data_IF_887351962778
#
_entry.id   IF_887351962778
#
_cell.length_a   1.000
_cell.length_b   1.000
_cell.length_c   1.000
_cell.angle_alpha   90.00
_cell.angle_beta   90.00
_cell.angle_gamma   90.00
#
_symmetry.space_group_name_H-M   'P 1'
#
loop_
_entity.id
_entity.type
_entity.pdbx_description
1 polymer ?
#
# COMPACT_ATOMS: atom_id res chain seq x y z
N UNK A 1 31.96 -3.07 24.57
CA UNK A 1 31.67 -4.04 23.62
C UNK A 1 30.30 -4.69 23.88
N UNK A 2 29.16 -3.61 23.56
CA UNK A 2 28.36 -3.82 23.92
C UNK A 2 26.95 -4.12 22.81
N UNK A 3 26.14 -4.94 22.54
CA UNK A 3 24.80 -5.59 21.99
C UNK A 3 25.68 -6.02 20.62
N UNK A 4 25.68 -6.85 20.74
CA UNK A 4 25.21 -7.94 19.43
C UNK A 4 23.30 -7.98 19.77
N UNK A 5 22.67 -7.49 18.64
CA UNK A 5 21.65 -7.59 18.40
C UNK A 5 21.12 -8.88 17.71
N UNK A 6 20.72 -9.86 18.18
CA UNK A 6 19.93 -11.22 17.23
C UNK A 6 18.76 -11.04 16.65
N UNK A 7 18.32 -11.07 15.54
CA UNK A 7 17.43 -11.42 15.09
C UNK A 7 16.48 -10.40 13.82
N UNK A 8 16.04 -10.65 12.57
CA UNK A 8 15.30 -9.68 12.11
C UNK A 8 14.25 -9.92 12.44
N UNK A 9 13.33 -8.95 12.84
CA UNK A 9 12.12 -8.12 13.73
C UNK A 9 11.55 -6.64 13.34
N UNK A 10 10.43 -6.17 13.40
CA UNK A 10 9.79 -5.51 13.18
C UNK A 10 10.83 -4.41 13.83
N UNK A 11 11.52 -2.95 13.54
CA UNK A 11 12.08 -1.85 14.12
C UNK A 11 10.70 -1.05 14.79
N UNK A 12 11.03 -0.72 16.26
CA UNK A 12 10.00 0.44 16.66
C UNK A 12 9.30 1.31 15.88
N UNK A 13 8.39 1.89 16.21
CA UNK A 13 7.92 3.02 14.97
C UNK A 13 7.44 3.68 16.27
N UNK A 14 7.79 5.38 15.51
CA UNK A 14 7.38 6.74 16.41
C UNK A 14 5.75 6.74 16.53
N UNK A 15 5.51 7.39 17.70
CA UNK A 15 4.22 7.50 17.40
C UNK A 15 4.33 9.36 17.11
N UNK A 16 4.96 10.19 16.38
CA UNK A 16 5.06 11.49 16.11
C UNK A 16 4.76 10.89 14.30
N UNK A 17 5.74 9.84 14.00
CA UNK A 17 5.48 9.36 12.72
C UNK A 17 4.38 8.98 12.06
N UNK A 18 3.79 8.22 13.32
CA UNK A 18 2.67 7.22 13.31
C UNK A 18 1.53 8.48 12.98
N UNK A 19 1.39 9.15 13.90
CA UNK A 19 0.33 10.46 13.64
C UNK A 19 0.72 11.31 12.46
N UNK A 20 1.98 11.17 11.96
CA UNK A 20 1.69 12.27 10.37
C UNK A 20 1.39 11.21 8.93
N UNK A 21 1.77 10.09 9.71
CA UNK A 21 1.12 9.15 8.18
C UNK A 21 -0.44 9.22 8.06
N UNK A 22 -1.00 9.54 9.22
CA UNK A 22 -2.19 8.97 9.81
C UNK A 22 -2.52 10.50 9.09
N UNK A 23 -2.61 11.46 9.30
CA UNK A 23 -3.07 12.88 8.92
C UNK A 23 -2.57 13.06 7.40
N UNK A 24 -1.37 12.51 6.82
CA UNK A 24 -1.14 12.38 5.23
C UNK A 24 -2.46 11.89 4.87
N UNK A 25 -2.97 10.75 5.44
CA UNK A 25 -3.85 9.31 5.11
C UNK A 25 -5.53 9.80 5.41
N UNK A 26 -5.80 11.31 6.34
CA UNK A 26 -7.15 11.32 6.40
C UNK A 26 -7.89 11.94 5.29
N UNK A 27 -7.45 11.83 4.38
CA UNK A 27 -8.46 11.62 2.77
C UNK A 27 -9.11 10.56 2.82
N UNK A 28 -8.53 9.38 3.28
CA UNK A 28 -9.42 8.28 3.24
C UNK A 28 -9.84 7.37 4.41
N UNK A 29 -11.38 7.09 3.84
CA UNK A 29 -11.96 7.22 4.54
C UNK A 29 -11.82 5.41 5.22
N UNK A 30 -12.36 5.43 6.07
CA UNK A 30 -12.12 3.72 7.03
C UNK A 30 -10.64 3.43 7.13
N UNK A 31 -9.69 4.38 7.08
CA UNK A 31 -8.45 4.09 7.62
C UNK A 31 -8.18 3.27 9.32
N UNK A 32 -7.97 2.83 9.78
CA UNK A 32 -7.38 2.31 11.00
C UNK A 32 -6.08 1.40 11.09
N UNK A 33 -5.34 2.12 12.18
CA UNK A 33 -4.05 1.59 12.88
C UNK A 33 -3.92 1.11 13.46
N UNK A 34 -2.82 -0.38 13.76
CA UNK A 34 -2.86 -1.72 14.68
C UNK A 34 -1.64 -2.15 14.90
N UNK A 35 -1.19 -1.52 15.92
CA UNK A 35 0.28 -2.15 16.32
C UNK A 35 0.76 -3.66 16.52
N UNK A 36 1.89 -4.04 16.58
CA UNK A 36 2.09 -5.51 15.64
C UNK A 36 3.43 -5.74 15.61
N UNK A 37 3.44 -6.19 16.60
CA UNK A 37 4.71 -6.75 17.53
C UNK A 37 6.15 -5.97 16.67
N UNK A 38 6.37 -5.12 17.23
CA UNK A 38 7.40 -4.12 16.51
C UNK A 38 7.04 -2.73 15.31
N UNK A 39 6.18 -3.45 14.92
CA UNK A 39 5.47 -2.19 13.86
C UNK A 39 3.86 -1.54 13.88
N UNK A 40 3.47 -1.01 12.93
CA UNK A 40 1.71 -0.55 12.94
C UNK A 40 1.40 -1.56 11.38
N UNK A 41 0.54 -1.91 11.48
CA UNK A 41 -0.23 -2.24 10.30
C UNK A 41 -1.42 -1.50 10.29
N UNK A 42 -1.68 -0.60 8.86
CA UNK A 42 -2.69 -0.17 8.22
C UNK A 42 -3.50 -0.82 7.66
N UNK A 43 -4.95 -0.61 7.91
CA UNK A 43 -6.16 -0.58 7.47
C UNK A 43 -6.95 -0.26 6.85
N UNK A 44 -7.36 -0.63 5.99
CA UNK A 44 -8.27 0.12 5.65
C UNK A 44 -10.18 -0.67 5.61
N UNK A 45 -11.01 -0.18 6.11
CA UNK A 45 -11.97 -1.17 6.59
C UNK A 45 -11.61 -2.35 8.00
N UNK A 46 -11.35 -3.46 6.84
CA UNK A 46 -10.96 -4.88 7.43
C UNK A 46 -9.43 -5.28 6.70
N UNK A 47 -9.32 -4.25 5.25
CA UNK A 47 -8.60 -4.60 4.36
C UNK A 47 -7.01 -4.21 4.49
N UNK A 48 -5.83 -4.97 4.53
CA UNK A 48 -4.82 -4.84 5.23
C UNK A 48 -4.20 -4.69 4.13
N UNK A 49 -3.71 -3.22 3.91
CA UNK A 49 -3.60 -2.07 2.91
C UNK A 49 -2.01 -1.86 2.91
N UNK A 50 -1.00 -1.55 4.20
CA UNK A 50 -0.01 -1.19 4.41
C UNK A 50 0.58 -1.44 5.54
N UNK A 51 1.85 -1.11 5.95
CA UNK A 51 2.06 -1.05 7.28
C UNK A 51 3.36 -0.34 7.61
N UNK A 52 3.53 0.03 8.62
CA UNK A 52 4.96 0.82 9.24
C UNK A 52 5.74 0.08 9.53
N UNK A 53 7.27 0.34 9.62
CA UNK A 53 7.88 -0.22 10.04
C UNK A 53 9.87 0.62 10.05
N UNK A 54 10.19 1.00 11.33
CA UNK A 54 11.53 1.42 11.45
C UNK A 54 10.94 3.41 10.51
N UNK A 55 9.83 3.87 10.99
CA UNK A 55 9.96 4.79 10.72
C UNK A 55 9.19 5.06 9.42
N UNK A 56 9.43 3.79 8.56
CA UNK A 56 9.28 3.58 7.07
C UNK A 56 7.82 3.41 6.55
N UNK A 57 7.12 4.13 5.77
CA UNK A 57 5.74 3.40 5.09
C UNK A 57 5.50 2.66 3.80
N UNK A 58 5.55 1.43 4.13
CA UNK A 58 5.19 0.05 3.19
C UNK A 58 3.75 0.48 2.97
N UNK A 59 3.69 0.00 1.24
CA UNK A 59 2.24 0.17 0.88
C UNK A 59 2.51 -1.06 0.14
N UNK A 60 1.12 -1.87 -0.10
CA UNK A 60 0.68 -2.70 -0.45
C UNK A 60 0.73 -3.02 -2.17
N UNK A 61 1.62 -3.44 -2.98
CA UNK A 61 1.52 -3.65 -4.47
C UNK A 61 0.98 -4.64 -4.91
N UNK A 62 0.86 -5.12 -6.17
CA UNK A 62 0.70 -6.06 -7.15
C UNK A 62 0.93 -5.97 -8.44
N UNK A 63 1.20 -6.96 -9.21
CA UNK A 63 1.61 -7.10 -10.76
C UNK A 63 1.51 -5.38 -11.45
N UNK A 64 0.16 -5.27 -11.10
CA UNK A 64 -0.12 -3.95 -12.06
C UNK A 64 0.29 -2.94 -11.69
N UNK A 65 0.49 -1.99 -10.80
CA UNK A 65 0.90 -1.16 -9.74
C UNK A 65 2.58 -1.64 -9.40
N UNK A 66 3.05 -2.45 -9.34
CA UNK A 66 4.25 -2.25 -9.45
C UNK A 66 5.52 -1.74 -10.10
N UNK A 67 5.20 -1.73 -11.60
CA UNK A 67 5.97 -0.68 -12.31
C UNK A 67 5.99 0.84 -12.09
N UNK A 68 5.56 1.39 -11.48
CA UNK A 68 5.14 2.74 -10.65
C UNK A 68 6.60 2.85 -9.69
N UNK A 69 6.50 1.73 -8.81
CA UNK A 69 7.32 1.86 -7.77
C UNK A 69 8.88 1.40 -8.35
N UNK A 70 9.19 0.60 -9.16
CA UNK A 70 10.43 -0.32 -9.82
C UNK A 70 10.91 1.05 -10.44
N UNK A 71 9.86 1.76 -11.27
CA UNK A 71 10.76 2.21 -11.74
C UNK A 71 11.03 4.07 -11.41
N UNK A 72 10.86 3.91 -10.37
CA UNK A 72 11.23 5.05 -8.50
C UNK A 72 12.40 4.78 -8.21
N UNK A 73 13.00 3.03 -8.47
CA UNK A 73 13.91 2.70 -7.72
C UNK A 73 13.75 2.70 -6.63
N UNK A 74 12.23 1.98 -5.88
CA UNK A 74 11.43 2.20 -4.56
C UNK A 74 11.82 0.25 -4.40
N UNK A 75 12.43 0.41 -3.24
CA UNK A 75 12.93 -1.37 -2.34
C UNK A 75 11.82 -2.12 -1.93
N UNK A 76 11.63 -3.36 -2.42
CA UNK A 76 10.90 -4.06 -2.06
C UNK A 76 10.47 -4.19 -0.15
N UNK A 77 9.91 -5.10 0.69
CA UNK A 77 9.78 -4.99 1.79
C UNK A 77 10.19 -6.51 1.95
N UNK A 78 11.58 -6.58 2.31
CA UNK A 78 12.04 -7.78 2.84
C UNK A 78 12.37 -8.02 4.23
N UNK A 79 11.29 -8.59 5.24
CA UNK A 79 11.84 -8.56 6.46
C UNK A 79 12.46 -9.73 7.08
N UNK A 80 12.47 -10.87 5.76
CA UNK A 80 12.94 -12.04 6.16
C UNK A 80 13.80 -12.07 5.08
N UNK A 81 15.39 -12.18 5.09
CA UNK A 81 16.52 -12.52 4.48
C UNK A 81 16.01 -13.64 3.69
N UNK A 82 16.02 -14.90 4.87
CA UNK A 82 16.13 -16.54 4.76
C UNK A 82 14.68 -17.17 4.27
N UNK A 83 13.67 -16.08 4.39
CA UNK A 83 12.19 -16.17 4.00
C UNK A 83 11.58 -15.16 2.62
N UNK A 84 12.30 -15.52 1.41
CA UNK A 84 11.53 -14.10 0.15
C UNK A 84 10.38 -14.89 -0.15
N UNK A 85 9.55 -16.16 -0.21
CA UNK A 85 8.90 -16.47 0.08
C UNK A 85 7.11 -15.88 1.12
N UNK A 86 7.89 -15.58 1.59
CA UNK A 86 6.94 -15.14 2.64
C UNK A 86 6.85 -13.39 2.43
N UNK A 87 7.93 -12.23 1.85
CA UNK A 87 7.87 -11.24 0.92
C UNK A 87 6.56 -10.89 0.60
N UNK A 88 5.76 -10.85 1.08
CA UNK A 88 4.43 -9.98 0.70
C UNK A 88 4.98 -8.55 0.16
N UNK A 89 4.21 -8.37 -1.00
CA UNK A 89 4.62 -7.27 -1.55
C UNK A 89 4.12 -6.57 -1.29
N UNK A 90 5.23 -5.70 -0.95
CA UNK A 90 4.97 -4.54 0.35
C UNK A 90 6.34 -3.80 -0.50
N UNK A 91 6.21 -2.19 -0.73
CA UNK A 91 7.20 -1.40 -1.58
C UNK A 91 7.12 -0.10 -0.34
N UNK A 92 8.64 0.32 -0.31
CA UNK A 92 8.57 1.51 0.28
C UNK A 92 7.72 2.58 -0.08
N UNK A 93 7.07 3.67 0.73
CA UNK A 93 6.22 4.64 -0.21
C UNK A 93 7.23 5.62 -0.46
N UNK A 94 7.48 6.08 -1.66
CA UNK A 94 8.34 7.45 -2.07
C UNK A 94 8.25 8.78 -1.46
N UNK A 95 9.44 9.36 -0.40
CA UNK A 95 9.49 10.56 0.50
C UNK A 95 8.12 11.57 -0.68
N UNK A 96 8.62 11.87 -1.89
CA UNK A 96 7.97 12.78 -2.26
C UNK A 96 6.29 12.25 -2.52
N UNK A 97 5.81 11.14 -2.22
CA UNK A 97 4.30 10.54 -2.23
C UNK A 97 4.06 10.96 -0.99
N UNK A 98 4.80 10.46 -0.06
CA UNK A 98 4.55 10.72 1.52
C UNK A 98 4.61 11.97 1.93
N UNK A 99 5.00 13.19 1.34
CA UNK A 99 5.05 14.60 1.84
C UNK A 99 3.78 15.03 1.12
N UNK A 100 3.10 14.39 0.01
CA UNK A 100 1.73 14.92 -0.59
C UNK A 100 0.28 14.52 -0.07
N UNK A 101 -0.34 14.13 0.12
CA UNK A 101 -1.58 13.55 1.09
C UNK A 101 -2.44 13.37 -0.46
N UNK A 102 -2.58 13.92 -1.14
CA UNK A 102 -3.23 13.92 -2.24
C UNK A 102 -3.12 12.34 -3.61
N UNK A 103 -1.64 12.71 -3.51
CA UNK A 103 -0.77 11.21 -3.71
C UNK A 103 -0.92 10.65 -2.94
N UNK A 104 -0.51 10.32 -1.76
CA UNK A 104 -0.45 9.70 -0.74
C UNK A 104 -1.78 8.62 -0.61
N UNK A 105 -3.01 9.34 -0.39
CA UNK A 105 -4.53 8.89 -0.37
C UNK A 105 -4.74 8.14 -2.51
N UNK A 106 -4.13 8.45 -2.92
CA UNK A 106 -4.85 7.78 -4.18
C UNK A 106 -3.73 6.70 -4.23
N UNK A 107 -2.30 6.34 -3.52
CA UNK A 107 -1.79 4.87 -3.81
C UNK A 107 -2.32 4.73 -2.64
N UNK A 108 -2.61 4.73 -1.33
CA UNK A 108 -3.47 3.96 -0.95
C UNK A 108 -4.46 3.18 -1.08
N UNK A 109 -5.05 4.18 -1.85
CA UNK A 109 -6.62 3.56 -2.51
C UNK A 109 -6.11 2.58 -3.40
N UNK A 110 -5.15 2.42 -4.24
CA UNK A 110 -4.83 1.80 -5.11
C UNK A 110 -4.26 0.24 -4.50
N UNK A 111 -3.54 0.63 -3.27
CA UNK A 111 -3.18 -0.64 -2.44
C UNK A 111 -4.41 -1.62 -1.84
N UNK A 112 -5.28 -0.68 -1.40
CA UNK A 112 -6.88 -1.12 -1.24
C UNK A 112 -6.84 -1.70 -1.91
N UNK A 113 -7.56 -1.30 -3.24
CA UNK A 113 -7.95 -2.04 -4.51
C UNK A 113 -7.34 -3.20 -4.49
N UNK A 114 -6.19 -3.60 -4.56
CA UNK A 114 -5.20 -4.64 -4.73
C UNK A 114 -5.21 -5.66 -3.09
N UNK A 115 -5.35 -4.93 -2.29
CA UNK A 115 -5.99 -5.71 -0.81
C UNK A 115 -7.38 -6.58 -1.37
N UNK A 116 -8.15 -5.85 -1.50
CA UNK A 116 -9.37 -6.36 -1.84
C UNK A 116 -9.34 -7.72 -3.55
N UNK A 117 -8.80 -6.86 -4.19
CA UNK A 117 -8.83 -7.88 -5.49
C UNK A 117 -8.11 -9.60 -5.17
N UNK A 118 -7.32 -9.41 -4.05
CA UNK A 118 -6.82 -10.61 -3.42
C UNK A 118 -7.77 -11.39 -2.57
N UNK A 119 -8.65 -10.95 -1.90
CA UNK A 119 -9.64 -12.16 -0.92
C UNK A 119 -10.52 -12.01 -2.34
N UNK A 120 -11.23 -11.55 -3.43
CA UNK A 120 -11.47 -11.68 -4.24
C UNK A 120 -10.90 -12.45 -5.11
N UNK A 121 -10.73 -13.88 -5.12
CA UNK A 121 -9.38 -14.54 -6.11
C UNK A 121 -9.70 -14.03 -7.25
N UNK A 122 -9.63 -13.10 -8.53
CA UNK A 122 -9.73 -13.19 -10.17
C UNK A 122 -11.02 -13.62 -10.72
N UNK A 123 -11.18 -12.55 -11.85
CA UNK A 123 -11.05 -11.00 -12.07
C UNK A 123 -11.91 -9.94 -11.98
N UNK A 124 -11.54 -8.39 -11.83
CA UNK A 124 -12.85 -7.77 -12.48
C UNK A 124 -12.10 -6.69 -12.87
N UNK A 125 -12.00 -6.34 -13.62
CA UNK A 125 -11.67 -5.15 -14.50
C UNK A 125 -12.75 -4.35 -14.99
N UNK A 126 -13.15 -4.09 -13.67
CA UNK A 126 -14.24 -2.92 -14.11
C UNK A 126 -13.94 -1.34 -14.29
N UNK A 127 -13.37 -0.83 -15.31
CA UNK A 127 -13.48 0.31 -16.05
C UNK A 127 -14.92 0.39 -16.72
N UNK A 128 -15.75 1.07 -15.40
CA UNK A 128 -16.89 2.15 -15.89
C UNK A 128 -16.96 3.11 -17.09
N UNK A 129 -17.17 2.68 -18.23
CA UNK A 129 -17.20 4.26 -18.91
C UNK A 129 -17.01 4.69 -19.81
N UNK A 130 -17.03 3.39 -21.10
CA UNK A 130 -17.65 3.98 -22.31
C UNK A 130 -19.09 4.36 -22.77
N UNK A 131 -19.87 4.99 -22.17
CA UNK A 131 -21.17 4.86 -22.74
C UNK A 131 -21.60 4.50 -24.38
N UNK A 132 -22.14 3.40 -24.26
CA UNK A 132 -22.70 2.96 -25.83
C UNK A 132 -23.97 3.70 -25.99
N UNK A 133 -24.33 4.40 -26.94
CA UNK A 133 -25.45 5.23 -27.32
C UNK A 133 -24.97 5.22 -29.02
N UNK A 134 -26.38 5.38 -29.41
CA UNK A 134 -26.73 4.27 -30.48
C UNK A 134 -26.58 4.31 -31.59
N UNK A 135 -27.02 3.26 -32.30
CA UNK A 135 -27.10 2.55 -33.93
C UNK A 135 -28.29 3.96 -34.26
N UNK A 136 -28.33 4.95 -35.24
CA UNK A 136 -28.96 5.52 -36.38
C UNK A 136 -29.04 5.25 -37.71
N UNK A 137 -29.68 4.80 -38.24
CA UNK A 137 -29.73 4.20 -39.75
C UNK A 137 -31.36 5.21 -39.65
N UNK A 138 -32.29 5.95 -40.80
CA UNK A 138 -31.22 5.75 -42.73
C UNK A 138 -31.46 7.27 -43.02
N UNK A 139 -30.77 7.85 -44.14
CA UNK A 139 -31.53 8.66 -45.15
C UNK A 139 -31.01 8.11 -46.40
N UNK A 140 -31.37 8.24 -47.32
CA UNK A 140 -33.04 8.37 -48.17
C UNK A 140 -32.66 7.77 -49.53
#
# INVERSE_FOLDING_TARGET
MSAGLPSGGLLPVSSDYLAYVLEQLAGLAGLSARRMFGGVGLYCEELFFGLIDNDTLYLRVNDDNRADYTARGMSAFRPYADRPELSMSYYEAPADVLEDPAQLVSWARRSVAVAAGKLAGKPAARRPGRAGAPKTRPQR
#
